data_IF_375476744159
#
_entry.id   IF_375476744159
#
_cell.length_a   1.000
_cell.length_b   1.000
_cell.length_c   1.000
_cell.angle_alpha   90.00
_cell.angle_beta   90.00
_cell.angle_gamma   90.00
#
_symmetry.space_group_name_H-M   'P 1'
#
loop_
_entity.id
_entity.type
_entity.pdbx_description
1 polymer ?
#
# COMPACT_ATOMS: atom_id res chain seq x y z
N UNK A 1 8.90 -1.96 -18.14
CA UNK A 1 7.48 -1.33 -17.29
C UNK A 1 6.56 -2.16 -17.45
N UNK A 2 6.01 -2.26 -16.33
CA UNK A 2 4.64 -3.02 -15.63
C UNK A 2 3.57 -2.57 -15.86
N UNK A 3 2.15 -3.30 -16.27
CA UNK A 3 1.11 -2.52 -15.94
C UNK A 3 0.81 -1.51 -15.16
N UNK A 4 1.30 -1.50 -13.84
CA UNK A 4 0.95 -0.71 -13.07
C UNK A 4 2.09 0.95 -12.99
N UNK A 5 2.93 0.56 -13.53
CA UNK A 5 3.63 1.90 -14.37
C UNK A 5 3.03 2.60 -15.38
N UNK A 6 2.60 1.60 -16.29
CA UNK A 6 1.83 1.92 -17.41
C UNK A 6 0.26 3.27 -16.91
N UNK A 7 -0.35 2.34 -15.81
CA UNK A 7 -1.57 2.77 -15.35
C UNK A 7 -0.80 4.53 -14.70
N UNK A 8 0.03 4.15 -13.92
CA UNK A 8 0.44 5.66 -13.07
C UNK A 8 0.94 6.76 -14.32
N UNK A 9 1.60 6.18 -15.34
CA UNK A 9 2.19 6.91 -16.43
C UNK A 9 1.17 7.92 -17.00
N UNK A 10 -0.18 6.98 -17.04
CA UNK A 10 -1.16 7.56 -18.15
C UNK A 10 -2.05 8.36 -16.85
N UNK A 11 -1.93 8.36 -15.84
CA UNK A 11 -3.11 9.00 -15.03
C UNK A 11 -2.46 10.50 -14.73
N UNK A 12 -3.12 11.40 -15.68
CA UNK A 12 -2.92 12.91 -16.16
C UNK A 12 -3.91 13.25 -14.87
N UNK A 13 -4.48 12.44 -14.17
CA UNK A 13 -5.51 13.41 -13.18
C UNK A 13 -4.28 13.06 -11.83
N UNK A 14 -3.91 12.22 -11.35
CA UNK A 14 -3.26 11.97 -9.97
C UNK A 14 -4.32 10.72 -9.91
N UNK A 15 -5.53 10.79 -10.38
CA UNK A 15 -6.53 9.69 -9.56
C UNK A 15 -6.87 8.53 -8.94
N UNK A 16 -5.91 8.03 -9.70
CA UNK A 16 -5.74 6.59 -9.60
C UNK A 16 -4.29 6.35 -8.76
N UNK A 17 -3.57 6.87 -9.08
CA UNK A 17 -2.24 7.50 -7.92
C UNK A 17 -3.08 7.35 -6.57
N UNK A 18 -3.64 8.62 -6.38
CA UNK A 18 -4.73 8.65 -4.96
C UNK A 18 -5.69 7.62 -4.38
N UNK A 19 -5.83 6.67 -5.84
CA UNK A 19 -6.62 5.36 -5.20
C UNK A 19 -6.27 4.42 -5.02
N UNK A 20 -4.94 4.34 -4.95
CA UNK A 20 -4.34 3.23 -4.78
C UNK A 20 -3.99 3.59 -3.11
N UNK A 21 -3.24 4.53 -3.09
CA UNK A 21 -2.49 5.10 -1.82
C UNK A 21 -3.64 4.57 -0.87
N UNK A 22 -5.32 5.62 -1.36
CA UNK A 22 -6.01 5.28 -0.19
C UNK A 22 -6.81 4.08 -0.01
N UNK A 23 -6.47 3.28 -0.91
CA UNK A 23 -6.85 1.30 -1.01
C UNK A 23 -5.55 1.18 0.30
N UNK A 24 -4.65 1.67 -0.20
CA UNK A 24 -3.39 0.63 0.49
C UNK A 24 -3.40 1.29 2.29
N UNK A 25 -3.63 2.87 2.28
CA UNK A 25 -4.17 3.28 3.83
C UNK A 25 -4.92 2.37 4.38
N UNK A 26 -5.88 2.23 3.86
CA UNK A 26 -7.12 1.34 4.00
C UNK A 26 -6.81 -0.25 5.10
N UNK A 27 -6.20 -1.07 3.77
CA UNK A 27 -5.78 -1.80 4.20
C UNK A 27 -4.95 -2.10 5.11
N UNK A 28 -3.58 -1.35 5.42
CA UNK A 28 -2.94 -1.26 6.19
C UNK A 28 -3.45 -0.92 7.66
N UNK A 29 -4.07 0.24 7.74
CA UNK A 29 -4.83 0.30 9.12
C UNK A 29 -6.33 -1.11 9.55
N UNK A 30 -6.82 -1.45 8.44
CA UNK A 30 -7.43 -2.63 8.66
C UNK A 30 -5.86 -3.57 9.29
N UNK A 31 -4.96 -4.31 8.84
CA UNK A 31 -4.25 -4.82 9.50
C UNK A 31 -4.02 -4.69 10.70
N UNK A 32 -3.19 -3.15 10.71
CA UNK A 32 -3.06 -2.73 11.84
C UNK A 32 -4.09 -2.88 13.54
N UNK A 33 -4.99 -2.58 13.40
CA UNK A 33 -6.38 -2.98 14.29
C UNK A 33 -6.09 -4.16 14.58
N UNK A 34 -5.77 -5.15 13.58
CA UNK A 34 -5.88 -6.83 14.13
C UNK A 34 -4.94 -7.60 14.89
N UNK A 35 -3.90 -6.67 14.80
CA UNK A 35 -2.95 -6.66 15.41
C UNK A 35 -3.10 -6.12 16.54
N UNK A 36 -3.56 -4.73 16.82
CA UNK A 36 -3.61 -3.98 18.56
C UNK A 36 -4.86 -4.73 19.16
N UNK A 37 -6.41 -5.29 18.41
CA UNK A 37 -6.62 -6.03 19.09
C UNK A 37 -6.68 -7.43 19.55
N UNK A 38 -5.15 -7.86 19.33
CA UNK A 38 -4.55 -8.82 19.44
C UNK A 38 -5.12 -10.31 18.72
N UNK A 39 -4.32 -10.97 18.34
CA UNK A 39 -4.72 -12.14 16.97
C UNK A 39 -4.02 -13.70 17.53
N UNK A 40 -4.70 -14.63 17.14
CA UNK A 40 -3.70 -15.62 17.12
C UNK A 40 -2.41 -16.07 17.02
N UNK A 41 -1.09 -16.26 17.58
CA UNK A 41 0.28 -16.49 17.56
C UNK A 41 0.31 -16.89 15.84
N UNK A 42 -0.12 -17.67 15.11
CA UNK A 42 -0.37 -18.12 13.89
C UNK A 42 -0.33 -17.10 13.07
N UNK A 43 -1.07 -16.49 13.35
CA UNK A 43 -2.01 -15.05 12.37
C UNK A 43 -1.05 -14.02 12.60
N UNK A 44 -0.79 -13.72 14.01
CA UNK A 44 0.15 -12.83 14.35
C UNK A 44 1.25 -12.37 13.14
N UNK A 45 2.53 -13.48 12.53
CA UNK A 45 3.41 -12.89 12.00
C UNK A 45 3.19 -13.23 10.50
N UNK A 46 2.03 -13.60 10.03
CA UNK A 46 1.44 -13.14 9.17
C UNK A 46 0.99 -11.97 8.75
N UNK A 47 0.21 -11.59 9.67
CA UNK A 47 -0.29 -9.66 9.82
C UNK A 47 0.83 -9.14 9.73
N UNK A 48 1.90 -9.25 10.29
CA UNK A 48 3.15 -8.16 10.82
C UNK A 48 3.24 -8.35 9.01
N UNK A 49 3.65 -9.33 8.64
CA UNK A 49 4.27 -9.15 7.58
C UNK A 49 3.63 -8.37 6.67
N UNK A 50 2.37 -8.92 6.64
CA UNK A 50 1.14 -7.79 5.48
C UNK A 50 1.39 -6.38 5.68
N UNK A 51 1.20 -5.78 6.89
CA UNK A 51 1.57 -4.43 7.59
C UNK A 51 2.57 -3.74 7.06
N UNK A 52 4.12 -4.86 6.90
CA UNK A 52 5.19 -4.39 6.33
C UNK A 52 4.77 -4.19 5.03
N UNK A 53 4.80 -5.31 4.12
CA UNK A 53 3.79 -5.11 2.50
C UNK A 53 3.41 -4.12 2.53
N UNK A 54 2.34 -3.72 2.50
CA UNK A 54 1.73 -2.25 2.75
C UNK A 54 2.72 -1.17 2.78
N UNK A 55 3.41 -1.32 3.94
CA UNK A 55 4.26 0.23 4.41
C UNK A 55 5.12 0.28 3.08
N UNK A 56 5.88 -1.07 3.00
CA UNK A 56 6.72 -1.23 1.68
C UNK A 56 6.23 -0.75 0.38
N UNK A 57 5.03 -1.12 -0.28
CA UNK A 57 3.76 -0.27 -1.47
C UNK A 57 3.82 0.47 -1.11
N UNK A 58 3.56 1.59 -0.06
CA UNK A 58 3.70 2.96 0.01
C UNK A 58 4.33 3.77 -0.97
N UNK A 59 5.42 3.51 -0.17
CA UNK A 59 6.99 4.08 -0.31
C UNK A 59 7.31 3.59 -1.51
N UNK A 60 6.95 2.88 -1.96
CA UNK A 60 7.44 1.91 -3.83
C UNK A 60 6.34 4.08 -4.42
N UNK A 61 5.10 3.44 -3.92
CA UNK A 61 4.40 4.64 -4.74
C UNK A 61 4.54 5.88 -4.75
N UNK A 62 5.28 5.89 -3.52
CA UNK A 62 5.23 7.50 -3.16
C UNK A 62 6.81 8.13 -3.88
N UNK A 63 7.73 6.99 -4.16
CA UNK A 63 9.11 6.97 -4.81
C UNK A 63 8.62 7.12 -5.95
N UNK A 64 7.96 6.67 -6.48
CA UNK A 64 7.29 6.01 -8.08
C UNK A 64 7.32 8.33 -8.71
N UNK A 65 5.79 8.39 -7.76
CA UNK A 65 5.31 9.81 -8.13
C UNK A 65 6.09 10.98 -8.20
N UNK A 66 6.89 10.59 -6.82
CA UNK A 66 7.86 12.01 -7.29
C UNK A 66 9.12 11.63 -8.21
N UNK A 67 9.60 10.40 -8.78
CA UNK A 67 10.45 10.42 -9.63
C UNK A 67 9.52 10.67 -11.45
N UNK A 68 8.35 10.72 -11.21
CA UNK A 68 7.44 11.67 -12.22
C UNK A 68 7.55 13.36 -12.47
N UNK A 69 7.68 13.89 -11.44
CA UNK A 69 7.46 15.15 -11.35
C UNK A 69 9.35 15.92 -11.77
#
# INVERSE_FOLDING_TARGET
MTNLEQILNNDLSGIEVQNIKSKLLQAQAAVKRQLDLGCPPQQYQLLLKQYEAYTAAQVVIEAYEANQK
#
